data_IF_273874035978
#
_entry.id   IF_273874035978
#
_cell.length_a   1.000
_cell.length_b   1.000
_cell.length_c   1.000
_cell.angle_alpha   90.00
_cell.angle_beta   90.00
_cell.angle_gamma   90.00
#
_symmetry.space_group_name_H-M   'P 1'
#
loop_
_entity.id
_entity.type
_entity.pdbx_description
1 polymer ?
#
# COMPACT_ATOMS: atom_id res chain seq x y z
N UNK A 1 7.17 -26.35 15.69
CA UNK A 1 7.82 -25.05 15.61
C UNK A 1 9.33 -25.46 15.22
N UNK A 2 9.36 -24.49 13.68
CA UNK A 2 10.65 -24.86 12.89
C UNK A 2 11.40 -23.58 12.98
N UNK A 3 12.02 -23.66 14.15
CA UNK A 3 13.27 -22.63 14.41
C UNK A 3 14.58 -23.77 13.71
N UNK A 4 14.93 -22.96 13.09
CA UNK A 4 16.43 -23.29 12.65
C UNK A 4 17.54 -23.11 13.73
N UNK A 5 17.96 -24.55 14.22
CA UNK A 5 18.81 -24.31 15.31
C UNK A 5 20.15 -24.04 14.95
N UNK A 6 20.69 -23.18 13.51
CA UNK A 6 22.19 -23.37 13.82
C UNK A 6 22.13 -21.48 13.10
N UNK A 7 22.51 -20.50 13.69
CA UNK A 7 22.42 -19.18 13.07
C UNK A 7 23.15 -19.09 12.05
N UNK A 8 22.46 -18.30 10.72
CA UNK A 8 23.34 -18.63 9.69
C UNK A 8 24.21 -17.47 10.18
N UNK A 9 25.36 -17.14 9.44
CA UNK A 9 26.68 -16.61 9.57
C UNK A 9 27.15 -16.09 8.05
N UNK A 10 26.65 -17.17 7.23
CA UNK A 10 26.86 -16.73 5.79
C UNK A 10 26.15 -15.65 4.72
N UNK A 11 26.50 -14.98 4.30
CA UNK A 11 26.18 -14.32 3.15
C UNK A 11 25.68 -14.46 2.08
N UNK A 12 26.13 -15.65 1.70
CA UNK A 12 26.42 -16.93 0.59
C UNK A 12 25.02 -17.88 0.59
N UNK A 13 24.20 -18.10 1.83
CA UNK A 13 23.49 -18.79 2.15
C UNK A 13 22.25 -18.46 1.26
N UNK A 14 22.13 -19.44 0.30
CA UNK A 14 20.79 -19.70 -0.64
C UNK A 14 19.35 -18.79 -0.09
N UNK A 15 19.56 -19.13 1.31
CA UNK A 15 18.29 -18.89 1.93
C UNK A 15 18.59 -16.99 1.78
N UNK A 16 19.91 -16.34 2.67
CA UNK A 16 19.97 -14.85 2.55
C UNK A 16 19.73 -14.94 1.18
N UNK A 17 20.21 -15.26 0.25
CA UNK A 17 20.16 -14.69 -1.48
C UNK A 17 18.59 -14.91 -1.60
N UNK A 18 17.84 -15.50 -1.62
CA UNK A 18 16.86 -15.54 -1.95
C UNK A 18 15.68 -14.54 -1.41
N UNK A 19 15.82 -14.22 0.07
CA UNK A 19 15.59 -13.21 0.93
C UNK A 19 15.97 -11.72 0.53
N UNK A 20 17.07 -11.57 -0.07
CA UNK A 20 17.51 -10.48 -0.21
C UNK A 20 17.09 -9.98 -1.85
N UNK A 21 16.35 -10.88 -2.81
CA UNK A 21 15.60 -10.48 -4.16
C UNK A 21 14.66 -10.12 -3.98
N UNK A 22 14.20 -9.99 -2.75
CA UNK A 22 12.74 -9.87 -2.21
C UNK A 22 12.47 -8.32 -2.11
N UNK A 23 13.53 -7.14 -1.99
CA UNK A 23 14.06 -6.18 -2.20
C UNK A 23 13.61 -5.62 -3.68
N UNK A 24 13.68 -6.56 -4.77
CA UNK A 24 13.17 -6.10 -6.14
C UNK A 24 11.92 -6.26 -6.48
N UNK A 25 11.49 -5.95 -7.88
CA UNK A 25 10.01 -5.78 -7.67
C UNK A 25 9.55 -7.44 -8.32
N UNK A 26 11.08 -7.82 -9.02
CA UNK A 26 10.85 -8.93 -9.96
C UNK A 26 11.24 -10.45 -9.09
N UNK A 27 12.00 -10.27 -8.04
CA UNK A 27 12.20 -11.52 -6.80
C UNK A 27 11.21 -11.07 -6.00
N UNK A 28 10.06 -10.39 -5.42
CA UNK A 28 9.08 -10.06 -5.05
C UNK A 28 7.41 -10.99 -5.93
N UNK A 29 7.51 -11.01 -7.27
CA UNK A 29 6.37 -11.10 -7.81
C UNK A 29 7.04 -12.94 -8.60
N UNK A 30 8.02 -13.40 -8.81
CA UNK A 30 8.30 -14.57 -8.97
C UNK A 30 8.41 -15.37 -7.39
N UNK A 31 8.47 -14.92 -6.46
CA UNK A 31 8.39 -15.51 -4.95
C UNK A 31 6.88 -15.32 -4.32
N UNK A 32 5.95 -14.62 -5.31
CA UNK A 32 4.43 -14.00 -5.00
C UNK A 32 5.04 -13.82 -3.41
N UNK A 33 5.82 -13.21 -2.80
CA UNK A 33 6.11 -12.83 -1.05
C UNK A 33 6.78 -11.65 -1.75
N UNK A 34 6.23 -10.89 -0.27
CA UNK A 34 7.27 -9.35 0.06
C UNK A 34 7.90 -9.10 1.57
N UNK A 35 8.64 -8.75 1.52
CA UNK A 35 9.05 -8.37 3.16
C UNK A 35 8.08 -7.03 4.04
N UNK A 36 7.89 -7.46 5.02
CA UNK A 36 7.77 -6.67 5.99
C UNK A 36 8.76 -6.69 7.27
N UNK A 37 9.76 -5.16 7.22
CA UNK A 37 10.68 -5.14 7.81
C UNK A 37 10.62 -4.09 9.21
N UNK A 38 11.17 -4.41 10.33
CA UNK A 38 10.90 -4.30 11.71
C UNK A 38 9.83 -5.27 12.35
N UNK A 39 9.75 -4.77 13.82
CA UNK A 39 8.99 -5.86 15.06
C UNK A 39 7.37 -5.44 15.26
N UNK A 40 7.04 -4.04 14.31
CA UNK A 40 5.94 -3.36 14.30
C UNK A 40 5.11 -3.69 13.36
N UNK A 41 5.88 -3.68 12.27
CA UNK A 41 4.95 -4.43 11.34
C UNK A 41 5.16 -6.20 10.95
N UNK A 42 6.01 -6.52 11.85
CA UNK A 42 6.00 -8.36 12.00
C UNK A 42 4.52 -8.58 12.95
N UNK A 43 4.94 -8.22 13.72
CA UNK A 43 3.08 -8.22 14.96
C UNK A 43 1.99 -7.70 14.26
N UNK A 44 1.89 -7.04 13.36
CA UNK A 44 0.71 -6.19 12.77
C UNK A 44 0.54 -7.42 11.85
N UNK A 45 1.01 -8.03 11.00
CA UNK A 45 1.01 -8.99 9.83
C UNK A 45 0.40 -9.98 10.62
N UNK A 46 1.68 -10.55 11.55
CA UNK A 46 0.83 -12.00 12.54
C UNK A 46 -0.48 -11.70 13.36
N UNK A 47 -0.61 -10.38 13.75
CA UNK A 47 -2.13 -10.38 14.25
C UNK A 47 -3.30 -10.08 13.59
N UNK A 48 -2.64 -9.50 11.94
CA UNK A 48 -4.15 -10.09 10.79
C UNK A 48 -4.09 -11.33 10.20
N UNK A 49 -3.81 -12.07 10.87
CA UNK A 49 -3.62 -13.35 10.32
C UNK A 49 -2.53 -13.55 9.27
N UNK A 50 -2.02 -12.77 8.45
CA UNK A 50 -1.20 -13.14 7.24
C UNK A 50 -0.43 -14.39 7.21
N UNK A 51 0.07 -14.80 6.02
CA UNK A 51 0.69 -16.15 6.01
C UNK A 51 2.27 -15.68 5.99
N UNK A 52 2.97 -15.69 7.09
CA UNK A 52 4.36 -15.18 7.42
C UNK A 52 4.72 -16.64 6.65
N UNK A 53 5.54 -16.26 5.76
CA UNK A 53 6.70 -18.00 5.36
C UNK A 53 8.09 -17.85 6.70
N UNK A 54 8.60 -16.79 6.40
CA UNK A 54 10.22 -16.71 6.95
C UNK A 54 10.00 -15.65 8.31
N UNK A 55 10.57 -15.61 9.41
CA UNK A 55 11.33 -14.81 9.93
C UNK A 55 12.69 -14.77 10.13
N UNK A 56 13.15 -13.69 9.75
CA UNK A 56 14.68 -13.55 9.56
C UNK A 56 14.66 -12.49 10.98
N UNK A 57 15.37 -12.78 12.41
CA UNK A 57 16.18 -11.97 13.80
C UNK A 57 17.28 -12.56 13.59
N UNK A 58 17.73 -10.65 13.77
CA UNK A 58 19.17 -11.05 14.23
C UNK A 58 19.99 -11.15 15.39
N UNK A 59 20.66 -12.12 15.91
CA UNK A 59 21.33 -12.84 16.55
C UNK A 59 20.91 -12.32 18.13
N UNK A 60 20.87 -10.60 18.06
CA UNK A 60 21.64 -9.49 19.11
C UNK A 60 19.95 -9.26 19.53
N UNK A 61 19.15 -9.43 18.80
CA UNK A 61 17.35 -9.41 19.00
C UNK A 61 16.36 -10.00 19.33
N UNK A 62 16.97 -11.72 19.05
CA UNK A 62 16.61 -13.02 19.10
C UNK A 62 16.07 -13.47 20.93
N UNK A 63 16.81 -12.63 21.60
CA UNK A 63 16.11 -12.89 22.91
C UNK A 63 14.57 -12.47 23.26
N UNK A 64 14.54 -10.52 22.70
CA UNK A 64 13.44 -9.89 23.02
C UNK A 64 12.82 -10.36 21.85
N UNK A 65 12.78 -10.45 20.80
CA UNK A 65 11.60 -10.61 19.57
C UNK A 65 11.01 -11.80 19.25
N UNK A 66 11.74 -13.42 19.50
CA UNK A 66 10.86 -14.31 19.93
C UNK A 66 10.10 -14.47 20.33
N UNK A 67 9.80 -14.18 21.47
CA UNK A 67 8.54 -14.22 22.95
C UNK A 67 7.60 -13.73 21.95
N UNK A 68 7.48 -12.59 21.51
CA UNK A 68 6.35 -11.62 20.92
C UNK A 68 6.13 -12.13 19.81
N UNK A 69 6.73 -12.45 19.10
CA UNK A 69 6.46 -12.70 17.19
C UNK A 69 5.59 -14.37 17.88
N UNK A 70 6.34 -14.72 18.44
CA UNK A 70 5.48 -16.44 18.85
C UNK A 70 4.22 -15.67 19.97
N UNK A 71 3.86 -15.44 20.38
CA UNK A 71 2.64 -14.68 20.91
C UNK A 71 1.91 -14.42 20.04
N UNK A 72 2.43 -13.04 19.06
CA UNK A 72 1.56 -12.65 17.81
C UNK A 72 0.91 -13.97 16.97
N UNK A 73 1.58 -14.60 16.55
CA UNK A 73 1.48 -16.01 15.59
C UNK A 73 0.43 -16.70 15.85
N UNK A 74 -0.68 -16.89 15.16
CA UNK A 74 -1.51 -17.66 15.40
C UNK A 74 -1.10 -19.21 15.62
N UNK A 75 -1.73 -20.31 16.34
CA UNK A 75 -1.08 -21.50 16.10
C UNK A 75 -0.88 -21.98 14.56
N UNK A 76 -2.14 -22.11 13.84
CA UNK A 76 -1.95 -22.75 12.29
C UNK A 76 -0.96 -21.99 11.50
N UNK A 77 -0.54 -20.55 11.81
CA UNK A 77 0.49 -20.11 11.28
C UNK A 77 1.87 -20.02 12.00
N UNK A 78 1.71 -20.51 13.18
CA UNK A 78 2.98 -20.61 14.26
C UNK A 78 4.16 -21.86 13.59
N UNK A 79 3.87 -23.06 13.23
CA UNK A 79 3.96 -23.74 12.66
C UNK A 79 4.15 -23.96 10.94
N UNK A 80 3.79 -23.54 11.06
CA UNK A 80 4.25 -23.18 9.19
C UNK A 80 4.86 -21.78 8.87
N UNK A 81 5.20 -21.37 10.10
CA UNK A 81 6.63 -19.93 10.01
C UNK A 81 7.57 -20.77 9.92
N UNK A 82 8.99 -20.67 9.03
CA UNK A 82 10.08 -20.80 9.36
C UNK A 82 10.81 -19.39 10.23
N UNK A 83 11.72 -19.74 11.55
CA UNK A 83 11.82 -18.81 11.99
C UNK A 83 13.86 -18.76 11.96
N UNK A 84 14.38 -17.92 11.77
CA UNK A 84 15.97 -17.97 11.32
C UNK A 84 16.76 -16.73 11.80
N UNK A 85 17.27 -17.18 13.34
CA UNK A 85 18.81 -16.38 13.04
C UNK A 85 19.63 -16.41 12.78
N UNK A 86 19.90 -15.14 12.12
CA UNK A 86 20.67 -14.00 11.53
C UNK A 86 22.07 -13.77 11.99
N UNK A 87 23.29 -13.54 11.78
CA UNK A 87 24.23 -12.83 12.41
C UNK A 87 23.68 -11.15 11.53
N UNK A 88 24.19 -10.25 13.14
CA UNK A 88 23.75 -9.02 12.59
C UNK A 88 24.29 -8.81 10.94
N UNK A 89 25.87 -8.93 10.42
CA UNK A 89 26.04 -8.89 9.42
C UNK A 89 25.39 -9.37 8.20
N UNK A 90 24.72 -10.29 8.16
CA UNK A 90 23.52 -11.44 7.94
C UNK A 90 22.34 -10.17 7.77
N UNK A 91 22.01 -10.04 8.44
CA UNK A 91 20.88 -9.67 9.11
C UNK A 91 20.72 -8.09 7.89
N UNK A 92 21.79 -6.97 8.05
CA UNK A 92 22.20 -5.97 7.52
C UNK A 92 21.94 -5.76 5.77
N UNK A 93 22.39 -7.38 5.69
CA UNK A 93 22.67 -7.49 4.09
C UNK A 93 21.02 -7.93 3.46
N UNK A 94 20.19 -8.29 4.38
CA UNK A 94 18.91 -8.65 3.75
C UNK A 94 17.83 -7.59 3.87
N UNK A 95 18.14 -6.53 4.65
CA UNK A 95 17.37 -5.37 5.63
C UNK A 95 17.31 -4.29 4.16
N UNK A 96 16.51 -3.79 4.01
CA UNK A 96 16.34 -2.51 3.14
C UNK A 96 16.56 -1.26 3.93
N UNK A 97 16.51 -1.26 5.10
CA UNK A 97 16.60 0.31 6.13
C UNK A 97 17.73 0.81 6.42
N UNK A 98 17.93 1.85 6.67
CA UNK A 98 19.19 2.34 6.77
C UNK A 98 19.59 2.23 8.26
N UNK A 99 18.81 1.89 9.46
CA UNK A 99 18.95 1.31 10.94
C UNK A 99 17.95 0.35 10.99
N UNK A 100 18.44 -0.85 10.95
CA UNK A 100 17.32 -2.29 10.67
C UNK A 100 17.38 -2.30 12.47
N UNK A 101 15.84 -2.78 12.71
CA UNK A 101 15.49 -2.84 13.97
C UNK A 101 15.50 -4.48 14.18
N UNK A 102 15.87 -5.35 13.49
CA UNK A 102 17.03 -6.77 13.97
C UNK A 102 15.50 -7.60 13.54
N UNK A 103 14.27 -6.97 12.70
CA UNK A 103 13.70 -8.63 12.40
C UNK A 103 13.11 -8.22 10.88
N UNK A 104 12.94 -9.00 10.34
CA UNK A 104 12.25 -9.03 8.31
C UNK A 104 11.32 -10.92 8.98
N UNK A 105 10.15 -10.15 8.27
CA UNK A 105 9.01 -11.03 8.16
C UNK A 105 9.33 -11.16 6.70
N UNK A 106 8.84 -12.45 6.07
CA UNK A 106 8.58 -12.56 4.40
C UNK A 106 7.09 -13.16 4.52
N UNK A 107 6.00 -12.24 3.45
CA UNK A 107 4.59 -12.67 3.63
C UNK A 107 4.26 -12.88 2.80
N UNK A 108 3.54 -13.43 2.03
CA UNK A 108 2.84 -14.21 1.09
C UNK A 108 2.27 -12.90 0.38
N UNK A 109 2.13 -12.43 -0.96
CA UNK A 109 1.24 -11.65 -1.77
C UNK A 109 -0.25 -11.67 -0.96
N UNK A 110 -1.10 -10.82 -0.71
CA UNK A 110 -2.53 -10.11 0.38
C UNK A 110 -3.52 -10.62 -1.04
N UNK A 111 -4.25 -11.74 -0.73
CA UNK A 111 -5.79 -12.07 -1.26
C UNK A 111 -6.09 -10.71 -2.20
N UNK A 112 -6.67 -9.76 -0.84
CA UNK A 112 -7.22 -8.69 -1.10
C UNK A 112 -6.60 -7.11 -2.45
N UNK A 113 -5.53 -7.89 -2.76
CA UNK A 113 -4.94 -6.85 -3.78
C UNK A 113 -5.02 -7.72 -5.17
N UNK A 114 -5.66 -7.07 -6.04
CA UNK A 114 -6.54 -7.40 -7.07
C UNK A 114 -5.86 -6.46 -8.48
N UNK A 115 -5.55 -7.16 -9.63
CA UNK A 115 -5.35 -6.57 -10.76
C UNK A 115 -6.62 -6.81 -11.91
N UNK A 116 -7.21 -5.39 -12.20
CA UNK A 116 -8.02 -5.65 -13.08
C UNK A 116 -7.56 -4.92 -14.68
N UNK A 117 -7.62 -5.79 -15.76
CA UNK A 117 -7.70 -5.39 -16.86
C UNK A 117 -9.12 -5.19 -17.55
N UNK A 118 -10.04 -5.75 -17.28
CA UNK A 118 -11.28 -5.80 -18.29
C UNK A 118 -12.35 -5.16 -16.46
N UNK A 119 -13.13 -4.03 -16.83
CA UNK A 119 -14.04 -3.67 -16.13
C UNK A 119 -15.34 -3.55 -16.62
N UNK A 120 -16.08 -4.32 -15.86
CA UNK A 120 -17.39 -4.63 -16.77
C UNK A 120 -17.91 -4.08 -15.73
N UNK A 121 -19.22 -2.69 -16.74
CA UNK A 121 -20.06 -1.63 -15.72
C UNK A 121 -21.21 -2.79 -14.72
N UNK A 122 -21.79 -3.83 -15.69
CA UNK A 122 -22.70 -4.25 -14.67
C UNK A 122 -22.19 -5.41 -13.71
N UNK A 123 -20.89 -5.55 -13.65
CA UNK A 123 -20.09 -6.39 -12.29
C UNK A 123 -19.40 -5.47 -11.71
N UNK A 124 -20.19 -4.52 -11.09
CA UNK A 124 -18.83 -3.35 -10.72
C UNK A 124 -18.38 -3.72 -9.30
N UNK A 125 -17.33 -3.87 -9.42
CA UNK A 125 -16.59 -4.44 -8.27
C UNK A 125 -16.47 -3.42 -6.77
N UNK A 126 -16.98 -2.51 -6.88
CA UNK A 126 -17.18 -1.75 -5.83
C UNK A 126 -18.24 -1.60 -4.93
N UNK A 127 -18.85 -1.57 -3.98
CA UNK A 127 -19.96 -1.87 -3.09
C UNK A 127 -20.75 -0.84 -3.42
N UNK A 128 -21.41 -0.19 -3.14
CA UNK A 128 -22.91 0.62 -3.45
C UNK A 128 -22.16 1.96 -2.24
N UNK A 129 -21.77 1.52 -1.05
CA UNK A 129 -21.48 2.27 0.16
C UNK A 129 -20.01 2.10 0.68
N UNK A 130 -19.03 1.18 -0.49
CA UNK A 130 -17.85 1.53 -0.48
C UNK A 130 -17.25 2.63 -0.44
N UNK A 131 -16.47 2.96 0.20
CA UNK A 131 -15.65 4.41 0.15
C UNK A 131 -14.29 3.90 -0.92
N UNK A 132 -13.77 4.98 -1.78
CA UNK A 132 -12.67 4.57 -2.62
C UNK A 132 -12.15 6.10 -3.27
N UNK A 133 -10.50 6.15 -2.86
CA UNK A 133 -9.61 6.83 -3.56
C UNK A 133 -9.24 6.13 -5.23
N UNK A 134 -9.10 7.07 -6.00
CA UNK A 134 -8.21 6.68 -7.18
C UNK A 134 -7.13 7.40 -7.47
N UNK A 135 -5.59 6.79 -7.51
CA UNK A 135 -4.71 7.43 -7.61
C UNK A 135 -4.11 6.98 -9.07
N UNK A 136 -3.91 8.01 -9.87
CA UNK A 136 -3.63 8.16 -10.89
C UNK A 136 -1.84 8.61 -11.43
N UNK A 137 -1.28 7.44 -11.93
CA UNK A 137 0.18 7.75 -11.95
C UNK A 137 1.31 8.08 -10.97
N UNK A 138 0.71 7.89 -9.60
CA UNK A 138 1.41 7.95 -8.24
C UNK A 138 2.38 7.00 -8.50
N UNK A 139 3.61 7.97 -8.82
CA UNK A 139 5.25 7.04 -9.17
C UNK A 139 6.08 6.71 -7.69
N UNK A 140 6.16 7.69 -6.61
CA UNK A 140 6.66 7.48 -5.38
C UNK A 140 5.83 6.80 -4.27
N UNK A 141 7.01 6.05 -3.88
CA UNK A 141 6.34 4.79 -3.21
C UNK A 141 6.02 4.95 -1.94
N UNK A 142 6.60 6.48 -1.00
CA UNK A 142 5.91 6.92 0.12
C UNK A 142 4.90 7.57 0.03
N UNK A 143 4.22 7.88 -1.22
CA UNK A 143 3.10 8.95 -1.16
C UNK A 143 2.00 7.88 -1.38
N UNK A 144 2.19 6.93 -2.41
CA UNK A 144 1.70 5.76 -1.99
C UNK A 144 1.40 5.07 -1.03
N UNK A 145 2.15 4.46 -0.29
CA UNK A 145 1.97 4.08 1.35
C UNK A 145 1.32 5.15 2.23
N UNK A 146 1.40 6.38 2.31
CA UNK A 146 0.93 7.38 3.22
C UNK A 146 -0.64 7.74 2.67
N UNK A 147 -1.03 7.33 1.61
CA UNK A 147 -2.68 7.62 1.00
C UNK A 147 -2.94 6.03 1.49
N UNK A 148 -2.70 5.21 1.05
CA UNK A 148 -2.69 3.77 2.31
C UNK A 148 -3.04 3.76 3.65
N UNK A 149 -2.03 4.62 4.04
CA UNK A 149 -2.36 4.64 5.34
C UNK A 149 -3.48 5.95 6.32
N UNK A 150 -3.35 7.06 5.36
CA UNK A 150 -4.79 7.85 5.62
C UNK A 150 -6.24 7.48 4.99
N UNK A 151 -6.22 6.65 3.96
CA UNK A 151 -7.58 5.64 3.59
C UNK A 151 -7.93 5.07 4.93
N UNK A 152 -7.41 4.55 5.45
CA UNK A 152 -7.48 3.21 6.88
C UNK A 152 -7.92 4.51 8.01
N UNK A 153 -7.24 5.32 8.29
CA UNK A 153 -7.35 6.56 9.11
C UNK A 153 -8.78 6.85 8.86
N UNK A 154 -9.16 7.61 7.72
CA UNK A 154 -10.58 8.70 7.40
C UNK A 154 -11.39 7.14 6.56
N UNK A 155 -11.41 6.03 7.21
CA UNK A 155 -12.71 5.09 6.55
C UNK A 155 -12.80 5.12 5.12
N UNK A 156 -12.01 5.14 4.64
CA UNK A 156 -11.90 4.83 2.95
C UNK A 156 -11.53 3.27 2.81
N UNK A 157 -12.02 2.48 2.29
CA UNK A 157 -11.96 0.92 2.07
C UNK A 157 -11.26 0.37 1.05
N UNK A 158 -11.09 0.89 -0.19
CA UNK A 158 -10.50 0.75 -1.23
C UNK A 158 -9.91 2.00 -1.77
N UNK A 159 -8.19 1.63 -2.35
CA UNK A 159 -7.71 2.75 -2.86
C UNK A 159 -7.32 1.43 -4.23
N UNK A 160 -7.76 2.76 -5.08
CA UNK A 160 -7.69 2.20 -6.74
C UNK A 160 -6.20 2.39 -7.72
N UNK A 161 -5.81 2.18 -7.65
CA UNK A 161 -4.70 2.42 -8.49
C UNK A 161 -4.47 2.56 -10.10
N UNK A 162 -3.97 3.73 -11.08
CA UNK A 162 -3.51 3.23 -12.08
C UNK A 162 -2.53 2.03 -12.33
N UNK A 163 -2.28 1.17 -13.26
CA UNK A 163 -1.37 0.38 -13.47
C UNK A 163 0.50 0.80 -13.61
N UNK A 164 0.79 1.99 -13.53
CA UNK A 164 1.67 2.57 -13.84
C UNK A 164 1.86 3.21 -12.17
N UNK A 165 1.37 3.37 -11.49
CA UNK A 165 1.41 3.87 -10.05
C UNK A 165 2.56 2.67 -9.29
N UNK A 166 3.22 3.28 -8.05
CA UNK A 166 4.45 2.57 -8.18
C UNK A 166 4.09 0.97 -7.03
N UNK A 167 4.86 0.27 -6.77
CA UNK A 167 4.91 -0.99 -6.49
C UNK A 167 3.67 -0.84 -5.11
N UNK A 168 2.65 -1.77 -4.63
CA UNK A 168 2.26 -1.74 -3.83
C UNK A 168 3.15 -2.72 -2.70
N UNK A 169 4.34 -3.76 -2.95
CA UNK A 169 4.92 -4.49 -2.79
C UNK A 169 6.29 -3.84 -1.79
N UNK A 170 6.73 -2.61 -2.93
CA UNK A 170 8.21 -1.95 -2.50
C UNK A 170 8.20 -1.73 -1.09
N UNK A 171 9.31 -2.20 -0.31
CA UNK A 171 9.30 -1.92 0.94
C UNK A 171 9.44 -0.68 1.04
N UNK A 172 9.40 0.44 0.19
CA UNK A 172 9.25 2.24 1.11
C UNK A 172 7.75 2.15 1.14
N UNK A 173 6.87 1.51 0.40
CA UNK A 173 5.10 1.60 0.32
C UNK A 173 5.03 0.76 1.31
N UNK A 174 5.47 -0.48 1.83
CA UNK A 174 5.02 -1.09 2.62
C UNK A 174 4.99 -0.57 4.05
N UNK A 175 6.45 0.12 4.32
CA UNK A 175 7.07 0.84 5.27
C UNK A 175 5.66 2.02 5.53
N UNK A 176 5.80 2.81 4.79
CA UNK A 176 5.27 4.45 4.82
C UNK A 176 3.59 4.10 4.81
N UNK A 177 3.28 2.93 4.61
CA UNK A 177 1.75 2.27 4.58
C UNK A 177 1.80 2.13 6.59
N UNK A 178 2.98 1.62 7.05
CA UNK A 178 2.75 0.68 8.15
C UNK A 178 1.50 -0.65 8.08
N UNK A 179 0.85 -0.81 9.30
CA UNK A 179 -0.04 -2.40 9.16
C UNK A 179 -1.28 -1.53 8.57
N UNK A 180 -1.54 -0.23 8.18
CA UNK A 180 -2.63 0.02 7.49
C UNK A 180 -2.63 -0.77 5.72
N UNK A 181 -1.75 -1.30 5.33
CA UNK A 181 -1.11 -1.93 4.50
C UNK A 181 -2.08 -3.18 4.59
N UNK A 182 -2.65 -3.50 5.47
CA UNK A 182 -3.16 -5.01 5.72
C UNK A 182 -4.71 -4.79 5.89
N UNK A 183 -5.14 -3.58 5.92
CA UNK A 183 -6.55 -2.98 6.13
C UNK A 183 -7.72 -2.73 5.20
N UNK A 184 -6.93 -2.36 4.16
CA UNK A 184 -7.74 -1.66 3.17
C UNK A 184 -7.34 -2.44 1.78
N UNK A 185 -8.58 -2.50 1.30
CA UNK A 185 -8.73 -3.36 -0.19
C UNK A 185 -7.54 -2.27 -1.53
N UNK A 186 -7.10 -3.04 -2.39
CA UNK A 186 -6.20 -2.27 -3.09
C UNK A 186 -6.27 -2.96 -4.75
N UNK A 187 -7.40 -2.19 -5.40
CA UNK A 187 -7.50 -2.75 -6.73
C UNK A 187 -6.36 -2.18 -8.11
N UNK A 188 -5.36 -2.92 -8.83
CA UNK A 188 -4.71 -2.22 -9.66
C UNK A 188 -5.43 -2.15 -11.29
N UNK A 189 -5.97 -1.64 -11.77
CA UNK A 189 -6.96 -1.23 -13.19
C UNK A 189 -5.71 -1.09 -14.20
N UNK A 190 -6.29 -1.05 -15.79
CA UNK A 190 -5.35 -0.81 -16.69
C UNK A 190 -5.82 0.30 -17.51
N UNK A 191 -7.19 0.40 -17.23
CA UNK A 191 -7.82 1.36 -17.73
C UNK A 191 -8.42 2.33 -16.79
N UNK A 192 -8.17 3.58 -16.60
CA UNK A 192 -8.63 4.40 -15.68
C UNK A 192 -10.66 5.28 -16.70
N UNK A 193 -10.09 5.23 -17.83
CA UNK A 193 -11.37 5.41 -18.28
C UNK A 193 -12.58 4.61 -18.33
N UNK A 194 -12.65 3.33 -18.51
CA UNK A 194 -13.44 2.48 -18.11
C UNK A 194 -13.63 2.31 -16.74
N UNK A 195 -12.69 2.37 -15.99
CA UNK A 195 -13.26 3.00 -14.22
C UNK A 195 -13.82 4.17 -14.31
N UNK A 196 -13.32 4.55 -14.65
CA UNK A 196 -14.62 5.84 -14.52
C UNK A 196 -16.02 5.88 -15.13
N UNK A 197 -16.31 5.72 -16.28
CA UNK A 197 -17.48 5.27 -17.31
C UNK A 197 -18.16 4.01 -16.26
N UNK A 198 -17.73 3.21 -15.46
CA UNK A 198 -18.51 2.09 -14.85
C UNK A 198 -18.42 2.90 -13.58
N UNK A 199 -17.74 3.47 -12.97
CA UNK A 199 -18.91 4.12 -11.98
C UNK A 199 -20.08 5.15 -11.67
N UNK A 200 -19.79 6.18 -13.16
CA UNK A 200 -20.71 6.84 -13.15
C UNK A 200 -21.81 6.13 -13.91
N UNK A 201 -21.87 4.73 -14.52
CA UNK A 201 -22.67 4.43 -14.77
C UNK A 201 -23.84 3.73 -13.52
N UNK A 202 -23.10 2.93 -12.73
CA UNK A 202 -23.39 2.57 -11.34
C UNK A 202 -23.82 3.99 -10.36
N UNK A 203 -23.82 5.22 -10.57
CA UNK A 203 -24.27 6.48 -10.11
C UNK A 203 -23.52 7.22 -8.95
N UNK A 204 -22.30 6.62 -9.18
CA UNK A 204 -20.93 7.54 -8.65
C UNK A 204 -20.46 8.46 -9.74
N UNK A 205 -20.46 9.73 -8.35
CA UNK A 205 -19.54 11.62 -9.23
C UNK A 205 -17.98 10.77 -9.45
N UNK A 206 -17.42 11.25 -10.13
CA UNK A 206 -15.97 11.09 -10.04
C UNK A 206 -15.54 11.98 -10.35
N UNK A 207 -14.43 12.76 -9.57
CA UNK A 207 -14.07 14.27 -9.27
C UNK A 207 -12.85 14.01 -9.71
N UNK A 208 -11.85 15.07 -9.89
CA UNK A 208 -10.25 15.29 -10.03
C UNK A 208 -9.67 16.35 -9.53
N UNK A 209 -8.73 15.97 -8.37
CA UNK A 209 -8.53 16.91 -7.70
C UNK A 209 -6.92 17.82 -8.38
N UNK A 210 -7.50 18.74 -8.94
CA UNK A 210 -6.67 19.33 -9.79
C UNK A 210 -7.14 21.35 -9.36
N UNK A 211 -6.42 22.11 -9.69
CA UNK A 211 -6.59 23.40 -10.28
C UNK A 211 -6.59 23.55 -12.06
N UNK A 212 -7.72 23.87 -12.33
CA UNK A 212 -7.95 24.18 -14.00
C UNK A 212 -9.00 25.10 -14.22
N UNK A 213 -9.26 25.84 -15.62
CA UNK A 213 -10.52 26.57 -15.67
C UNK A 213 -11.48 25.48 -14.82
N UNK A 214 -13.07 26.44 -15.13
CA UNK A 214 -14.00 25.84 -14.37
C UNK A 214 -13.95 25.00 -13.34
N UNK A 215 -12.51 24.82 -12.83
CA UNK A 215 -12.69 23.88 -11.45
C UNK A 215 -13.37 24.34 -10.38
N UNK A 216 -14.17 23.74 -9.40
CA UNK A 216 -14.89 24.19 -8.19
C UNK A 216 -13.91 24.22 -7.16
N UNK A 217 -14.16 24.84 -6.30
CA UNK A 217 -13.32 24.60 -4.87
C UNK A 217 -14.11 23.69 -3.78
N UNK A 218 -13.20 22.98 -3.21
CA UNK A 218 -13.45 22.35 -2.38
C UNK A 218 -14.60 22.27 -1.03
N UNK A 219 -14.61 23.85 -0.91
CA UNK A 219 -15.55 24.44 0.39
C UNK A 219 -16.70 24.45 -0.77
N UNK A 220 -16.83 24.58 -1.85
CA UNK A 220 -18.08 24.88 -2.60
C UNK A 220 -18.63 23.39 -3.19
N UNK A 221 -18.11 22.19 -2.87
CA UNK A 221 -18.59 20.84 -3.10
C UNK A 221 -19.04 20.10 -1.77
N UNK A 222 -20.67 19.70 -2.16
CA UNK A 222 -20.79 18.26 -0.71
C UNK A 222 -20.90 17.16 -1.64
N UNK A 223 -19.23 16.75 -0.82
CA UNK A 223 -18.78 15.26 -1.31
C UNK A 223 -19.31 14.58 -0.24
N UNK A 224 -20.63 13.58 -1.33
CA UNK A 224 -20.38 12.25 -0.55
C UNK A 224 -19.85 11.07 -0.12
N UNK A 225 -20.06 10.37 0.72
CA UNK A 225 -18.92 9.19 1.08
C UNK A 225 -18.78 8.27 -0.30
N UNK A 226 -19.80 7.90 -1.40
CA UNK A 226 -20.02 7.58 -2.77
C UNK A 226 -19.07 8.39 -3.60
N UNK A 227 -18.83 9.21 -3.54
CA UNK A 227 -18.24 10.05 -4.86
C UNK A 227 -16.81 8.94 -4.94
N UNK A 228 -15.92 9.37 -5.85
CA UNK A 228 -14.58 8.73 -6.14
C UNK A 228 -13.61 10.14 -6.61
N UNK A 229 -12.51 10.00 -5.86
CA UNK A 229 -11.80 10.83 -6.23
C UNK A 229 -10.59 10.99 -6.86
N UNK A 230 -10.24 11.09 -8.24
CA UNK A 230 -8.45 10.89 -8.46
C UNK A 230 -7.71 11.64 -8.04
N UNK A 231 -6.25 11.51 -7.57
CA UNK A 231 -5.62 12.13 -7.02
C UNK A 231 -4.23 11.69 -8.30
N UNK A 232 -3.94 12.98 -8.97
CA UNK A 232 -2.91 12.64 -9.53
C UNK A 232 -1.19 12.51 -9.36
N UNK A 233 -0.24 12.93 -10.13
CA UNK A 233 1.24 12.87 -10.44
C UNK A 233 1.62 13.74 -10.19
N UNK A 234 2.29 13.99 -9.00
CA UNK A 234 2.58 14.91 -8.34
C UNK A 234 3.86 15.95 -9.51
N UNK A 235 4.40 15.83 -10.47
CA UNK A 235 4.58 16.59 -11.63
C UNK A 235 4.29 16.52 -12.59
N UNK A 236 3.26 15.62 -13.12
CA UNK A 236 2.57 16.45 -14.09
C UNK A 236 0.49 16.16 -13.66
N UNK A 237 0.42 16.08 -12.83
CA UNK A 237 -1.10 16.02 -12.27
C UNK A 237 -1.81 14.65 -12.77
N UNK A 238 -3.47 15.22 -13.54
CA UNK A 238 -3.71 14.30 -13.98
C UNK A 238 -4.00 14.80 -15.77
N UNK A 239 -3.42 13.61 -16.54
CA UNK A 239 -4.11 13.76 -17.75
C UNK A 239 -5.04 14.22 -18.24
N UNK A 240 -5.28 15.34 -19.11
CA UNK A 240 -6.24 16.17 -19.53
C UNK A 240 -7.29 15.08 -20.27
N UNK A 241 -7.06 14.29 -20.70
CA UNK A 241 -8.07 12.96 -21.45
C UNK A 241 -8.41 12.25 -20.34
N UNK A 242 -8.44 12.09 -19.24
CA UNK A 242 -9.13 11.38 -17.62
C UNK A 242 -9.99 12.48 -16.97
N UNK A 243 -9.17 13.56 -16.71
CA UNK A 243 -9.99 14.98 -16.46
C UNK A 243 -11.26 15.35 -16.91
N UNK A 244 -10.75 14.48 -18.45
CA UNK A 244 -12.62 15.16 -19.07
C UNK A 244 -13.54 14.10 -19.05
N UNK A 245 -13.11 13.28 -18.67
CA UNK A 245 -14.41 12.30 -18.65
C UNK A 245 -14.85 12.40 -16.87
N UNK A 246 -14.36 12.87 -16.07
CA UNK A 246 -15.16 13.14 -14.76
C UNK A 246 -16.06 14.58 -14.58
N UNK A 247 -16.74 14.11 -13.37
CA UNK A 247 -17.93 15.26 -13.21
C UNK A 247 -17.74 16.34 -13.25
N UNK A 248 -16.52 16.59 -12.77
CA UNK A 248 -15.82 17.84 -12.21
C UNK A 248 -14.59 17.86 -11.45
N UNK A 249 -14.11 18.74 -12.02
CA UNK A 249 -12.25 19.48 -11.11
C UNK A 249 -12.51 19.89 -9.93
N UNK A 250 -11.96 19.61 -9.15
CA UNK A 250 -11.99 20.30 -7.41
C UNK A 250 -10.70 20.81 -7.05
N UNK A 251 -10.34 21.94 -6.40
CA UNK A 251 -9.18 21.81 -5.94
C UNK A 251 -9.37 22.58 -4.65
N UNK A 252 -8.11 22.11 -4.14
CA UNK A 252 -7.69 23.07 -2.45
C UNK A 252 -7.67 24.27 -2.29
N UNK A 253 -8.24 24.81 -1.79
CA UNK A 253 -7.86 26.28 -1.33
C UNK A 253 -6.58 26.65 -0.81
N UNK A 254 -5.16 26.75 -1.57
CA UNK A 254 -4.05 26.92 -1.15
C UNK A 254 -3.94 28.32 -1.31
N UNK A 255 -2.67 28.40 -0.61
CA UNK A 255 -2.24 30.20 -0.50
C UNK A 255 -1.18 30.37 -2.07
N UNK A 256 -0.84 31.53 -2.53
CA UNK A 256 -0.69 31.80 -3.64
C UNK A 256 1.05 31.40 -3.61
N UNK A 257 1.74 31.22 -2.41
CA UNK A 257 3.22 30.85 -2.41
C UNK A 257 3.30 29.59 -2.71
N UNK A 258 2.41 28.84 -2.95
CA UNK A 258 2.80 27.78 -3.41
C UNK A 258 2.05 27.28 -4.15
N UNK A 259 2.87 26.04 -5.14
CA UNK A 259 2.14 25.83 -6.66
C UNK A 259 0.98 24.15 -6.43
N UNK A 260 1.41 23.68 -5.10
CA UNK A 260 0.47 22.65 -4.84
C UNK A 260 0.90 21.83 -3.57
N UNK A 261 0.70 21.03 -3.18
CA UNK A 261 0.33 20.12 -2.07
C UNK A 261 1.13 18.88 -2.67
N UNK A 262 1.71 17.86 -1.36
CA UNK A 262 2.27 16.80 -1.69
C UNK A 262 1.05 15.89 -2.32
N UNK A 263 1.27 14.68 -3.29
CA UNK A 263 -0.19 14.00 -3.49
C UNK A 263 -0.79 13.51 -2.47
N UNK A 264 0.30 12.84 -1.49
CA UNK A 264 -0.40 11.79 -0.35
C UNK A 264 -1.38 12.98 0.58
N UNK A 265 -0.89 14.54 1.12
CA UNK A 265 -1.44 15.23 2.06
C UNK A 265 -2.59 15.90 0.69
N UNK A 266 -2.83 16.35 -0.54
CA UNK A 266 -4.13 16.16 -1.22
C UNK A 266 -4.84 15.18 -1.11
N UNK A 267 -4.57 13.87 -0.90
CA UNK A 267 -5.31 12.76 -0.75
C UNK A 267 -6.19 12.88 0.76
N UNK A 268 -5.26 13.01 1.46
CA UNK A 268 -5.64 12.95 3.14
C UNK A 268 -6.88 14.15 3.32
N UNK A 269 -6.38 15.33 2.82
CA UNK A 269 -8.11 16.64 2.69
C UNK A 269 -8.71 16.31 2.35
N UNK A 270 -8.79 15.30 0.50
CA UNK A 270 -10.25 15.04 0.33
C UNK A 270 -11.13 13.72 1.16
N UNK A 271 -10.19 13.49 1.67
CA UNK A 271 -10.69 11.61 1.91
C UNK A 271 -11.52 12.36 3.88
N UNK A 272 -10.58 13.28 4.32
CA UNK A 272 -11.17 14.29 5.32
C UNK A 272 -12.18 14.91 5.44
N UNK A 273 -12.22 15.53 4.09
CA UNK A 273 -13.73 16.27 3.97
C UNK A 273 -14.82 15.35 3.29
N UNK A 274 -14.11 14.10 2.61
CA UNK A 274 -15.40 12.88 2.43
C UNK A 274 -16.11 12.52 3.63
N UNK A 275 -15.41 12.43 4.88
CA UNK A 275 -15.58 12.00 6.08
C UNK A 275 -16.46 12.83 6.87
N UNK A 276 -16.14 13.76 6.84
CA UNK A 276 -17.57 14.97 7.30
C UNK A 276 -18.93 14.14 6.71
#
# INVERSE_FOLDING_TARGET
MNILKDIITSRANPLVKWAVTLADKKGRYESGAFIADGIKLTLEAASAGLPITHCFISEDKAEAYLPLIKEALRADFYEKTQIIIVSRSVFEKISTEKAPQGVISVVKHLDFFTNMTIIYKEEFFIKEDERAIILCSVRDPSNLGSVIRSSVAFGVEHVILSDDCADIYNPKTIRSAMGSMFKVKVTVVKSLPDLISAMQYNGRRVFCAELREGAKSLKEIDLKTTDAIIIGNEGHGIPTEISKLCDNSVYIPISPNTESLNASVAAAVFMWEQSK
#
